data_IF_591809087860
#
_entry.id   IF_591809087860
#
_cell.length_a   1.000
_cell.length_b   1.000
_cell.length_c   1.000
_cell.angle_alpha   90.00
_cell.angle_beta   90.00
_cell.angle_gamma   90.00
#
_symmetry.space_group_name_H-M   'P 1'
#
loop_
_entity.id
_entity.type
_entity.pdbx_description
1 polymer ?
#
# COMPACT_ATOMS: atom_id res chain seq x y z
N UNK A 1 -5.63 -7.04 45.34
CA UNK A 1 -4.49 -6.99 43.62
C UNK A 1 -5.69 -5.66 43.23
N UNK A 2 -4.80 -4.96 43.48
CA UNK A 2 -5.45 -3.48 42.97
C UNK A 2 -5.45 -3.39 41.52
N UNK A 3 -6.13 -2.27 40.69
CA UNK A 3 -6.46 -2.24 39.08
C UNK A 3 -5.13 -2.60 38.44
N UNK A 4 -4.22 -1.72 38.46
CA UNK A 4 -2.65 -2.18 38.12
C UNK A 4 -1.62 -3.43 38.20
N UNK A 5 -1.91 -3.93 39.03
CA UNK A 5 -1.81 -5.41 39.34
C UNK A 5 -2.36 -6.20 38.93
N UNK A 6 -3.71 -6.32 38.74
CA UNK A 6 -4.92 -6.84 37.60
C UNK A 6 -4.52 -6.49 36.43
N UNK A 7 -4.53 -5.74 35.92
CA UNK A 7 -3.89 -5.32 34.63
C UNK A 7 -2.25 -6.02 33.93
N UNK A 8 -1.37 -5.48 34.70
CA UNK A 8 -0.31 -6.24 34.55
C UNK A 8 -0.43 -7.70 34.75
N UNK A 9 -0.73 -8.81 34.89
CA UNK A 9 -1.36 -10.20 35.49
C UNK A 9 -2.11 -10.48 34.61
N UNK A 10 -2.90 -9.83 33.97
CA UNK A 10 -3.90 -10.14 32.32
C UNK A 10 -2.75 -10.26 30.98
N UNK A 11 -1.81 -8.85 30.99
CA UNK A 11 -1.09 -8.84 30.26
C UNK A 11 -0.03 -10.16 29.85
N UNK A 12 0.21 -10.53 31.07
CA UNK A 12 1.23 -11.65 31.24
C UNK A 12 0.83 -12.78 30.95
N UNK A 13 -0.18 -12.74 31.81
CA UNK A 13 -0.90 -14.30 30.91
C UNK A 13 -1.35 -14.37 29.56
N UNK A 14 -1.83 -12.85 28.75
CA UNK A 14 -1.68 -13.04 27.26
C UNK A 14 -0.41 -13.48 26.74
N UNK A 15 1.05 -12.94 27.29
CA UNK A 15 2.09 -13.44 26.95
C UNK A 15 2.45 -15.06 27.17
N UNK A 16 1.90 -15.33 27.95
CA UNK A 16 2.28 -16.45 28.23
C UNK A 16 1.72 -17.41 27.55
N UNK A 17 0.24 -17.23 26.96
CA UNK A 17 -0.52 -17.67 26.38
C UNK A 17 -0.41 -17.90 24.94
N UNK A 18 0.19 -16.29 24.23
CA UNK A 18 0.66 -16.73 23.10
C UNK A 18 2.03 -17.76 22.80
N UNK A 19 2.82 -17.08 23.86
CA UNK A 19 4.37 -18.02 23.40
C UNK A 19 4.49 -19.36 24.18
N UNK A 20 3.28 -20.15 24.58
CA UNK A 20 3.03 -21.49 24.48
C UNK A 20 1.72 -22.06 23.57
N UNK A 21 0.93 -21.11 22.98
CA UNK A 21 0.04 -21.76 21.79
C UNK A 21 -0.15 -21.42 20.78
N UNK A 22 0.13 -20.31 20.43
CA UNK A 22 -0.16 -19.64 19.41
C UNK A 22 0.94 -19.68 18.26
N UNK A 23 2.61 -19.64 18.80
CA UNK A 23 3.64 -19.50 17.97
C UNK A 23 4.38 -20.49 18.29
N UNK A 24 3.80 -21.96 18.47
CA UNK A 24 4.72 -23.11 18.22
C UNK A 24 5.63 -23.06 17.02
N UNK A 25 6.87 -23.70 17.67
CA UNK A 25 8.06 -23.58 16.08
C UNK A 25 7.15 -25.39 15.63
N UNK A 26 6.66 -25.07 14.50
CA UNK A 26 6.47 -26.15 13.49
C UNK A 26 7.73 -26.20 12.97
N UNK A 27 8.33 -27.41 12.47
CA UNK A 27 8.89 -28.36 11.40
C UNK A 27 8.79 -28.13 9.90
N UNK A 28 9.34 -27.60 9.02
CA UNK A 28 8.51 -27.90 7.81
C UNK A 28 9.28 -29.16 7.22
N UNK A 29 7.99 -29.43 6.33
CA UNK A 29 8.16 -31.07 5.95
C UNK A 29 7.82 -30.55 4.12
N UNK A 30 8.72 -31.39 3.28
CA UNK A 30 7.84 -31.45 2.06
C UNK A 30 6.78 -31.88 1.74
N UNK A 31 6.01 -30.88 1.47
CA UNK A 31 4.35 -30.92 0.74
C UNK A 31 3.31 -29.87 1.73
N UNK A 32 4.04 -29.64 2.86
CA UNK A 32 3.37 -28.68 3.89
C UNK A 32 3.65 -27.56 2.82
N UNK A 33 2.20 -27.08 3.34
CA UNK A 33 1.35 -25.44 2.55
C UNK A 33 2.18 -24.68 2.61
N UNK A 34 2.79 -24.11 1.59
CA UNK A 34 3.34 -23.11 1.42
C UNK A 34 2.22 -21.59 1.43
N UNK A 35 2.53 -20.65 2.27
CA UNK A 35 1.21 -19.60 1.93
C UNK A 35 2.29 -18.43 0.88
N UNK A 36 1.20 -17.98 -0.07
CA UNK A 36 1.95 -16.52 -0.70
C UNK A 36 2.54 -15.13 0.16
N UNK A 37 1.58 -15.42 1.26
CA UNK A 37 1.68 -14.37 2.39
C UNK A 37 1.12 -14.43 3.72
N UNK A 38 1.76 -14.35 4.85
CA UNK A 38 1.04 -14.46 6.19
C UNK A 38 1.19 -13.68 7.32
N UNK A 39 0.55 -13.15 8.11
CA UNK A 39 1.06 -12.93 9.42
C UNK A 39 2.25 -13.24 10.02
N UNK A 40 3.24 -12.59 10.36
CA UNK A 40 4.07 -12.81 11.37
C UNK A 40 4.12 -11.35 12.69
N UNK A 41 4.18 -12.66 13.78
CA UNK A 41 3.84 -12.19 14.98
C UNK A 41 4.68 -13.00 16.41
N UNK A 42 4.28 -11.84 17.16
CA UNK A 42 4.55 -12.66 18.61
C UNK A 42 3.74 -11.90 19.84
N UNK A 43 4.21 -12.58 21.37
CA UNK A 43 3.37 -11.95 22.31
C UNK A 43 2.89 -10.71 22.36
N UNK A 44 3.82 -9.16 21.63
CA UNK A 44 3.60 -8.13 21.96
C UNK A 44 2.41 -7.50 20.86
N UNK A 45 2.32 -8.36 19.56
CA UNK A 45 0.98 -7.79 18.92
C UNK A 45 0.06 -8.20 19.76
N UNK A 46 -0.70 -9.59 20.22
CA UNK A 46 -1.46 -9.97 21.60
C UNK A 46 -1.56 -9.15 22.97
N UNK A 47 -0.27 -8.44 23.85
CA UNK A 47 -0.11 -7.73 24.82
C UNK A 47 -0.83 -6.41 24.42
N UNK A 48 -0.36 -5.77 23.74
CA UNK A 48 -1.16 -4.37 22.50
C UNK A 48 -2.26 -4.43 22.60
N UNK A 49 -2.94 -5.20 21.53
CA UNK A 49 -3.87 -5.24 21.79
C UNK A 49 -5.13 -5.99 22.89
N UNK A 50 -4.52 -5.99 23.69
CA UNK A 50 -5.92 -6.72 24.82
C UNK A 50 -5.40 -5.31 25.87
N UNK A 51 -3.98 -5.08 25.82
CA UNK A 51 -3.94 -3.57 26.32
C UNK A 51 -5.20 -2.50 26.25
N UNK A 52 -5.55 -2.05 24.91
CA UNK A 52 -6.12 -1.42 24.25
C UNK A 52 -7.67 -1.80 24.85
N UNK A 53 -7.94 -2.79 24.22
CA UNK A 53 -9.21 -3.70 24.99
C UNK A 53 -9.67 -3.29 26.01
N UNK A 54 -8.72 -3.32 27.28
CA UNK A 54 -9.08 -3.45 28.78
C UNK A 54 -8.94 -1.39 28.86
N UNK A 55 -8.72 -1.12 28.23
CA UNK A 55 -9.10 0.97 28.04
C UNK A 55 -10.56 1.13 27.74
N UNK A 56 -11.05 0.01 26.71
CA UNK A 56 -12.28 0.13 25.89
C UNK A 56 -12.62 1.55 25.75
N UNK A 57 -11.59 1.94 24.66
CA UNK A 57 -11.98 3.21 23.99
C UNK A 57 -11.64 2.67 21.98
N UNK A 58 -13.13 2.54 21.70
CA UNK A 58 -13.60 1.70 20.82
C UNK A 58 -13.01 2.52 19.32
N UNK A 59 -12.66 4.02 19.17
CA UNK A 59 -12.27 5.29 17.98
C UNK A 59 -10.89 4.99 17.83
N UNK A 60 -10.41 5.97 17.06
CA UNK A 60 -8.81 5.82 17.38
C UNK A 60 -8.54 7.19 18.93
N UNK A 61 -7.57 6.54 19.58
CA UNK A 61 -7.08 6.92 20.81
C UNK A 61 -5.83 7.20 20.66
N UNK A 62 -4.95 6.92 21.94
CA UNK A 62 -3.97 7.04 21.76
C UNK A 62 -2.76 5.87 21.28
N UNK A 63 -3.27 4.97 20.98
CA UNK A 63 -2.38 4.06 20.18
C UNK A 63 -2.34 3.85 18.28
N UNK A 64 -3.55 5.18 17.93
CA UNK A 64 -3.56 5.67 17.06
C UNK A 64 -2.27 6.57 16.84
N UNK A 65 -2.48 7.94 17.55
CA UNK A 65 -1.61 8.83 17.44
C UNK A 65 -0.22 8.85 17.83
N UNK A 66 -0.01 7.48 18.88
CA UNK A 66 1.19 6.57 18.75
C UNK A 66 2.21 6.36 17.47
N UNK A 67 1.07 5.33 17.25
CA UNK A 67 1.51 5.08 15.28
C UNK A 67 1.75 5.98 14.56
N UNK A 68 0.81 6.75 14.38
CA UNK A 68 0.97 7.92 12.96
C UNK A 68 1.87 8.74 14.02
N UNK A 69 2.72 9.21 14.93
CA UNK A 69 3.78 9.62 15.04
C UNK A 69 5.31 8.84 14.39
N UNK A 70 4.99 7.58 15.07
CA UNK A 70 5.59 6.94 15.36
C UNK A 70 6.00 6.06 13.78
N UNK A 71 5.40 6.13 12.97
CA UNK A 71 4.90 5.91 11.58
C UNK A 71 5.78 7.16 10.75
N UNK A 72 5.44 8.45 10.81
CA UNK A 72 5.84 9.39 10.17
C UNK A 72 7.28 9.16 10.66
N UNK A 73 8.14 9.12 12.05
CA UNK A 73 9.48 9.40 12.09
C UNK A 73 10.16 8.28 11.41
N UNK A 74 9.23 6.98 11.65
CA UNK A 74 10.21 5.79 10.58
C UNK A 74 10.35 6.21 9.24
N UNK A 75 9.54 7.03 8.52
CA UNK A 75 9.48 7.88 7.04
C UNK A 75 10.08 8.41 6.82
N UNK A 76 10.40 9.17 7.66
CA UNK A 76 11.36 10.98 8.09
C UNK A 76 10.53 11.53 7.17
N UNK A 77 9.12 11.73 7.44
CA UNK A 77 7.63 12.63 6.99
C UNK A 77 7.43 13.10 7.71
N UNK A 78 6.61 14.51 7.60
CA UNK A 78 6.29 15.18 8.87
C UNK A 78 4.68 14.99 8.95
N UNK A 79 3.97 14.34 8.22
CA UNK A 79 2.76 13.88 8.82
C UNK A 79 2.21 12.35 8.51
N UNK A 80 1.45 12.21 9.54
CA UNK A 80 0.61 10.79 8.82
C UNK A 80 -0.74 10.96 9.59
N UNK A 81 -2.03 10.25 9.14
CA UNK A 81 -2.80 9.59 8.90
C UNK A 81 -3.35 8.41 9.17
N UNK A 82 -3.62 7.69 10.18
CA UNK A 82 -4.01 6.27 9.76
C UNK A 82 -5.28 6.33 9.38
N UNK A 83 -5.41 4.97 8.83
CA UNK A 83 -7.04 5.06 8.21
C UNK A 83 -7.31 3.16 8.34
N UNK A 84 -8.77 2.92 7.91
CA UNK A 84 -8.97 1.81 8.28
C UNK A 84 -8.83 0.98 7.15
N UNK A 85 -8.01 1.04 6.09
CA UNK A 85 -7.29 -0.05 5.11
C UNK A 85 -6.53 0.64 4.01
N UNK A 86 -5.48 0.20 3.02
CA UNK A 86 -4.96 0.81 2.14
C UNK A 86 -5.97 1.01 0.75
N UNK A 87 -6.94 0.63 0.57
CA UNK A 87 -7.84 1.25 -0.26
C UNK A 87 -8.42 2.56 0.03
N UNK A 88 -8.73 2.48 1.62
CA UNK A 88 -9.15 4.09 2.07
C UNK A 88 -8.21 4.92 2.31
N UNK A 89 -6.82 4.38 1.94
CA UNK A 89 -5.99 5.33 2.02
C UNK A 89 -5.65 6.23 0.52
N UNK A 90 -5.75 5.17 -0.84
CA UNK A 90 -5.77 5.70 -1.85
C UNK A 90 -7.13 6.22 -2.42
N UNK A 91 -7.64 5.93 -1.64
CA UNK A 91 -9.25 7.22 -1.90
C UNK A 91 -9.29 8.51 -1.55
N UNK A 92 -8.56 8.10 -0.08
CA UNK A 92 -8.47 9.92 0.76
C UNK A 92 -7.23 10.28 -0.03
N UNK A 93 -6.07 10.03 -0.44
CA UNK A 93 -5.05 10.27 -1.38
C UNK A 93 -5.68 11.28 -2.20
N UNK A 94 -5.97 10.48 -2.87
CA UNK A 94 -6.99 11.16 -4.40
C UNK A 94 -7.64 11.80 -3.99
N UNK A 95 -8.41 12.13 -3.04
CA UNK A 95 -9.95 12.75 -2.74
C UNK A 95 -9.11 14.13 -2.54
N UNK A 96 -8.82 13.77 -1.48
CA UNK A 96 -7.48 15.44 -0.85
C UNK A 96 -6.92 16.30 -1.90
N UNK A 97 -6.77 15.67 -3.32
CA UNK A 97 -6.38 16.78 -4.43
C UNK A 97 -7.72 17.25 -4.85
N UNK A 98 -8.79 17.12 -4.82
CA UNK A 98 -9.82 17.68 -5.03
C UNK A 98 -10.74 18.85 -4.27
N UNK A 99 -9.63 18.69 -3.22
CA UNK A 99 -10.33 20.28 -2.44
C UNK A 99 -10.03 21.38 -3.00
N UNK A 100 -11.23 22.26 -2.64
CA UNK A 100 -11.43 23.24 -3.32
C UNK A 100 -9.88 24.20 -2.12
N UNK A 101 -9.56 23.83 -1.08
CA UNK A 101 -8.77 24.85 -0.55
C UNK A 101 -7.16 24.60 -1.46
N UNK A 102 -7.33 23.90 -2.37
CA UNK A 102 -6.16 23.75 -3.23
C UNK A 102 -6.31 25.18 -4.52
N UNK A 103 -6.85 25.04 -4.86
CA UNK A 103 -6.98 26.73 -5.90
C UNK A 103 -7.20 25.92 -7.52
N UNK A 104 -6.32 26.32 -8.20
CA UNK A 104 -6.85 26.16 -9.73
C UNK A 104 -5.61 24.70 -9.31
N UNK A 105 -5.04 24.46 -8.36
CA UNK A 105 -4.58 22.45 -8.55
C UNK A 105 -4.94 22.04 -8.24
N UNK A 106 -6.30 22.00 -7.95
CA UNK A 106 -7.25 20.89 -7.67
C UNK A 106 -7.62 20.62 -8.55
N UNK A 107 -8.27 18.75 -8.87
CA UNK A 107 -8.47 18.17 -9.82
C UNK A 107 -9.84 18.54 -9.85
N UNK A 108 -10.83 18.17 -11.10
CA UNK A 108 -12.24 18.43 -11.44
C UNK A 108 -12.25 17.34 -12.29
N UNK A 109 -13.77 16.63 -12.55
CA UNK A 109 -14.00 15.67 -13.39
C UNK A 109 -13.65 15.84 -14.78
N UNK A 110 -13.37 15.20 -15.31
CA UNK A 110 -12.48 15.22 -16.84
C UNK A 110 -11.07 15.48 -16.66
N UNK A 111 -10.38 16.03 -15.80
CA UNK A 111 -9.34 16.13 -15.68
C UNK A 111 -8.59 14.44 -15.89
N UNK A 112 -7.37 14.76 -16.55
CA UNK A 112 -6.59 13.57 -16.49
C UNK A 112 -5.48 12.72 -15.38
N UNK A 113 -5.47 11.58 -15.08
CA UNK A 113 -4.58 10.76 -14.34
C UNK A 113 -3.95 9.63 -14.85
N UNK A 114 -2.52 10.07 -15.10
CA UNK A 114 -1.93 8.93 -15.62
C UNK A 114 -1.29 7.47 -14.19
N UNK A 115 -1.62 6.41 -14.84
CA UNK A 115 -1.24 5.38 -14.27
C UNK A 115 -1.24 4.25 -15.36
N UNK A 116 -1.19 3.20 -14.59
CA UNK A 116 -0.63 1.65 -15.76
C UNK A 116 -2.20 0.70 -14.98
N UNK A 117 -2.15 0.35 -16.07
CA UNK A 117 -3.63 -0.79 -16.07
C UNK A 117 -3.27 -2.33 -15.87
N UNK A 118 -1.53 -2.77 -15.46
CA UNK A 118 -1.37 -3.79 -14.56
C UNK A 118 -0.74 -2.96 -13.16
N UNK A 119 -2.19 -3.38 -12.64
CA UNK A 119 -2.15 -2.25 -11.40
C UNK A 119 -3.31 -2.97 -10.23
N UNK A 120 -3.60 -2.21 -9.04
CA UNK A 120 -4.11 -2.91 -8.21
C UNK A 120 -5.38 -1.89 -8.57
N UNK A 121 -6.63 -2.96 -8.49
CA UNK A 121 -7.80 -2.18 -8.61
C UNK A 121 -8.24 -0.81 -7.94
N UNK A 122 -7.73 -0.77 -6.22
CA UNK A 122 -7.80 0.60 -5.48
C UNK A 122 -6.79 1.75 -5.80
N UNK A 123 -5.83 1.51 -6.59
CA UNK A 123 -5.18 2.47 -7.35
C UNK A 123 -5.59 3.11 -8.29
N UNK A 124 -6.65 2.49 -9.16
CA UNK A 124 -7.37 3.30 -10.21
C UNK A 124 -8.53 3.86 -9.77
N UNK A 125 -9.33 2.92 -9.11
CA UNK A 125 -11.02 3.21 -8.34
C UNK A 125 -11.24 4.57 -8.15
N UNK A 126 -10.58 5.12 -7.35
CA UNK A 126 -11.21 6.74 -7.10
C UNK A 126 -11.10 7.62 -8.14
N UNK A 127 -10.09 7.28 -9.11
CA UNK A 127 -10.30 7.79 -10.10
C UNK A 127 -11.20 8.26 -11.03
N UNK A 128 -11.83 6.76 -11.57
CA UNK A 128 -12.94 6.64 -12.21
C UNK A 128 -13.94 6.88 -10.91
N UNK A 129 -14.59 6.21 -9.77
CA UNK A 129 -15.40 7.07 -9.04
C UNK A 129 -15.91 8.78 -9.17
N UNK A 130 -14.39 9.27 -9.14
CA UNK A 130 -14.58 10.52 -8.94
C UNK A 130 -15.33 11.46 -10.36
N UNK A 131 -15.13 10.53 -11.58
CA UNK A 131 -15.29 10.93 -13.05
C UNK A 131 -14.06 11.94 -13.45
N UNK A 132 -12.94 11.18 -12.78
CA UNK A 132 -11.60 11.74 -13.88
C UNK A 132 -10.94 10.74 -14.39
N UNK A 133 -10.57 11.14 -15.92
CA UNK A 133 -9.95 10.45 -16.79
C UNK A 133 -8.82 9.49 -16.40
N UNK A 134 -8.99 8.12 -16.03
CA UNK A 134 -7.84 7.51 -16.27
C UNK A 134 -6.81 7.56 -17.36
N UNK A 135 -5.54 7.67 -17.79
CA UNK A 135 -4.76 7.66 -18.86
C UNK A 135 -3.33 6.17 -18.66
N UNK A 136 -3.94 5.45 -19.12
CA UNK A 136 -2.80 4.13 -19.23
C UNK A 136 -1.74 3.96 -20.14
N UNK A 137 -0.90 3.94 -19.26
CA UNK A 137 0.68 3.92 -19.95
C UNK A 137 0.79 2.44 -19.93
N UNK A 138 1.71 1.77 -20.68
CA UNK A 138 2.40 0.31 -20.36
C UNK A 138 3.46 0.41 -19.06
N UNK A 139 3.66 -1.21 -19.18
CA UNK A 139 4.35 -1.39 -18.04
C UNK A 139 5.98 -1.67 -18.66
N UNK A 140 7.06 -1.86 -18.25
CA UNK A 140 8.07 -2.73 -18.62
C UNK A 140 8.50 -4.42 -18.16
N UNK A 141 8.91 -4.59 -18.68
CA UNK A 141 9.28 -6.44 -18.20
C UNK A 141 10.71 -6.01 -18.30
N UNK A 142 11.46 -6.45 -17.42
CA UNK A 142 11.33 -7.46 -16.03
C UNK A 142 11.16 -6.19 -14.73
N UNK A 143 10.73 -5.23 -15.18
CA UNK A 143 10.39 -4.41 -13.62
C UNK A 143 9.34 -4.30 -13.00
N UNK A 144 8.17 -4.46 -13.84
CA UNK A 144 7.00 -4.39 -14.05
C UNK A 144 6.07 -3.17 -13.43
N UNK A 145 7.02 -2.02 -13.82
CA UNK A 145 6.70 -1.14 -13.35
C UNK A 145 6.18 -0.27 -14.83
N UNK A 146 5.57 1.00 -14.42
CA UNK A 146 5.49 2.12 -15.74
C UNK A 146 6.62 2.58 -16.49
N UNK A 147 6.35 2.44 -17.66
CA UNK A 147 7.58 2.71 -18.93
C UNK A 147 7.34 4.24 -19.48
N UNK A 148 8.47 4.68 -18.31
CA UNK A 148 8.58 6.51 -18.09
C UNK A 148 9.12 6.95 -19.30
N UNK A 149 9.43 6.18 -20.14
CA UNK A 149 9.62 6.63 -21.82
C UNK A 149 8.23 7.41 -22.20
N UNK A 150 7.30 6.55 -22.22
CA UNK A 150 6.20 7.00 -22.58
C UNK A 150 5.06 8.28 -21.88
N UNK A 151 5.68 8.28 -20.82
CA UNK A 151 5.38 9.60 -20.13
C UNK A 151 4.59 10.92 -20.85
N UNK A 152 5.58 11.83 -21.40
CA UNK A 152 5.89 12.65 -22.57
C UNK A 152 4.37 12.67 -23.21
N UNK A 153 4.38 11.35 -23.70
CA UNK A 153 3.20 11.33 -24.34
C UNK A 153 2.32 11.22 -24.03
N UNK A 154 2.11 10.63 -22.27
CA UNK A 154 0.51 10.42 -21.79
C UNK A 154 0.31 12.00 -20.91
N UNK A 155 1.25 13.30 -21.40
CA UNK A 155 0.87 14.34 -20.75
C UNK A 155 -0.17 15.14 -21.63
N UNK A 156 -1.36 15.51 -21.33
CA UNK A 156 -1.95 16.51 -22.09
C UNK A 156 -2.59 17.47 -21.19
N UNK A 157 -2.97 18.94 -21.58
CA UNK A 157 -3.40 20.13 -20.40
C UNK A 157 -4.58 19.58 -19.54
N UNK A 158 -4.89 18.39 -19.64
CA UNK A 158 -5.68 17.84 -18.82
C UNK A 158 -5.32 17.37 -17.61
N UNK A 159 -3.91 16.77 -17.86
CA UNK A 159 -3.26 16.05 -16.99
C UNK A 159 -2.94 17.04 -15.10
N UNK A 160 -3.34 16.05 -14.82
CA UNK A 160 -3.39 17.10 -13.35
C UNK A 160 -2.46 16.10 -12.20
N UNK A 161 -2.31 14.41 -12.27
CA UNK A 161 -2.08 13.64 -11.14
C UNK A 161 -0.93 12.42 -11.76
N UNK A 162 -0.27 11.97 -11.69
CA UNK A 162 0.45 10.51 -11.57
C UNK A 162 0.36 10.24 -10.57
N UNK A 163 -0.49 9.01 -10.58
CA UNK A 163 -0.57 7.49 -9.41
C UNK A 163 -0.51 6.51 -9.76
N UNK A 164 0.78 6.03 -9.23
CA UNK A 164 1.23 4.62 -9.62
C UNK A 164 1.47 3.84 -8.29
N UNK A 165 1.30 2.77 -8.56
CA UNK A 165 1.93 2.00 -7.18
C UNK A 165 3.64 1.62 -7.57
N UNK A 166 4.20 0.79 -6.35
CA UNK A 166 5.52 0.46 -6.52
C UNK A 166 5.66 -1.15 -6.58
N UNK A 167 5.33 -1.37 -8.04
CA UNK A 167 4.83 -3.16 -8.09
C UNK A 167 5.64 -4.27 -7.22
N UNK A 168 4.93 -5.07 -6.24
CA UNK A 168 5.13 -5.87 -5.68
C UNK A 168 6.52 -5.56 -4.91
N UNK A 169 6.68 -4.45 -4.59
CA UNK A 169 7.81 -4.07 -3.68
C UNK A 169 8.80 -3.47 -4.56
N UNK A 170 8.69 -3.79 -5.90
CA UNK A 170 9.58 -2.83 -6.43
C UNK A 170 9.62 -1.37 -6.55
N UNK A 171 10.31 -0.36 -6.44
CA UNK A 171 10.48 0.57 -6.84
C UNK A 171 10.14 1.15 -8.39
N UNK A 172 8.76 2.10 -9.18
CA UNK A 172 9.40 2.52 -10.28
C UNK A 172 10.32 3.81 -10.53
N UNK A 173 10.63 3.96 -11.41
CA UNK A 173 11.66 5.21 -11.81
C UNK A 173 10.83 6.33 -11.25
N UNK A 174 11.55 6.38 -9.96
CA UNK A 174 10.76 7.73 -9.06
C UNK A 174 11.34 8.53 -9.76
N UNK A 175 12.94 8.80 -9.75
CA UNK A 175 13.24 10.12 -10.32
C UNK A 175 12.85 10.74 -11.59
N UNK A 176 12.57 9.96 -12.28
CA UNK A 176 12.06 10.06 -14.09
C UNK A 176 10.85 10.26 -13.95
N UNK A 177 9.73 9.93 -12.75
CA UNK A 177 8.17 10.08 -12.91
C UNK A 177 8.31 11.77 -11.83
N UNK A 178 9.37 11.49 -11.30
CA UNK A 178 9.49 13.19 -9.94
C UNK A 178 9.78 14.40 -10.85
N UNK A 179 11.01 14.28 -11.62
CA UNK A 179 11.34 14.94 -12.69
C UNK A 179 10.27 15.75 -13.62
N UNK A 180 9.48 14.45 -14.65
CA UNK A 180 8.55 14.45 -15.13
C UNK A 180 6.98 15.74 -14.64
N UNK A 181 6.65 14.89 -13.11
CA UNK A 181 6.21 15.67 -12.77
C UNK A 181 5.90 17.05 -12.82
N UNK A 182 7.31 17.57 -11.94
CA UNK A 182 8.01 18.45 -11.72
C UNK A 182 7.94 19.54 -13.12
N UNK A 183 8.26 19.18 -13.86
CA UNK A 183 8.27 19.93 -15.24
C UNK A 183 6.81 20.76 -15.31
N UNK A 184 6.01 19.60 -15.14
CA UNK A 184 4.68 19.60 -15.88
C UNK A 184 3.55 20.29 -14.46
N UNK A 185 4.26 20.69 -13.61
CA UNK A 185 3.29 21.23 -12.24
C UNK A 185 2.43 19.65 -12.20
N UNK A 186 2.13 18.33 -12.22
CA UNK A 186 1.73 17.62 -11.48
C UNK A 186 2.08 17.19 -10.20
N UNK A 187 0.88 16.80 -9.78
CA UNK A 187 0.80 16.11 -8.63
C UNK A 187 1.13 14.44 -8.61
N UNK A 188 1.76 13.81 -7.66
CA UNK A 188 2.76 12.34 -7.14
C UNK A 188 1.91 12.11 -6.33
N UNK A 189 1.08 10.89 -6.58
CA UNK A 189 0.62 9.84 -5.17
C UNK A 189 1.48 8.95 -5.44
N UNK A 190 2.10 8.25 -4.60
CA UNK A 190 2.87 6.69 -4.52
C UNK A 190 2.18 5.82 -3.58
N UNK A 191 1.42 4.92 -4.59
CA UNK A 191 0.96 4.09 -3.51
C UNK A 191 1.82 2.66 -3.26
N UNK A 192 2.59 2.81 -2.26
CA UNK A 192 3.56 2.13 -1.43
C UNK A 192 2.58 0.93 -0.44
N UNK A 193 1.26 0.72 -0.76
CA UNK A 193 1.09 -0.61 -0.41
C UNK A 193 2.16 -1.75 -0.08
N UNK A 194 2.83 -2.15 -1.81
CA UNK A 194 3.62 -3.78 -1.68
C UNK A 194 5.01 -3.09 -1.61
N UNK A 195 5.21 -1.76 -0.75
CA UNK A 195 6.89 -1.34 -0.96
C UNK A 195 6.92 -0.86 0.26
N UNK A 196 6.34 -1.04 1.21
CA UNK A 196 7.05 -0.16 2.79
C UNK A 196 8.39 -0.72 3.04
N UNK A 197 9.13 0.12 3.32
CA UNK A 197 10.62 -0.40 3.66
C UNK A 197 11.58 -0.09 2.34
N UNK A 198 11.20 -0.15 1.15
CA UNK A 198 11.99 -0.10 0.31
C UNK A 198 12.52 1.33 -0.34
N UNK A 199 13.12 1.79 -0.38
CA UNK A 199 14.13 2.88 -0.97
C UNK A 199 14.92 2.71 -1.78
N UNK A 200 14.89 4.35 -2.27
CA UNK A 200 15.24 4.79 -3.66
C UNK A 200 16.40 5.82 -3.55
N UNK A 201 17.58 6.13 -4.41
CA UNK A 201 18.50 7.11 -3.90
C UNK A 201 18.24 7.78 -5.10
N UNK A 202 17.88 9.61 -5.05
CA UNK A 202 17.47 10.22 -5.71
C UNK A 202 18.69 11.49 -5.03
N UNK A 203 19.30 11.91 -6.05
CA UNK A 203 20.27 13.31 -6.16
C UNK A 203 21.03 13.00 -5.13
N UNK A 204 21.61 11.06 -4.86
CA UNK A 204 22.50 10.69 -4.51
C UNK A 204 22.08 10.94 -2.50
N UNK A 205 20.68 10.74 -2.26
CA UNK A 205 20.08 10.73 -1.16
C UNK A 205 19.51 9.74 -1.14
N UNK A 206 20.05 8.47 -0.28
CA UNK A 206 18.69 7.00 0.19
C UNK A 206 17.63 7.88 0.88
N UNK A 207 16.22 7.19 0.29
CA UNK A 207 14.70 7.61 0.36
C UNK A 207 13.99 6.63 0.60
N UNK A 208 13.12 6.70 1.57
CA UNK A 208 11.63 5.77 1.46
C UNK A 208 11.28 6.04 0.61
N UNK A 209 10.32 5.32 -0.43
CA UNK A 209 9.39 5.02 -1.39
C UNK A 209 8.54 5.52 -0.46
N UNK A 210 6.84 6.10 -1.39
CA UNK A 210 6.10 7.16 -0.99
C UNK A 210 5.97 8.07 -0.46
N UNK A 211 7.67 8.81 0.12
CA UNK A 211 7.80 10.09 0.41
C UNK A 211 8.41 10.85 -0.45
N UNK A 212 8.65 11.00 -1.71
CA UNK A 212 9.25 11.37 -2.96
C UNK A 212 7.95 12.16 -3.69
N UNK A 213 7.02 11.96 -3.42
CA UNK A 213 5.64 12.63 -4.40
C UNK A 213 5.00 13.60 -2.82
N UNK A 214 3.80 14.29 -3.67
CA UNK A 214 3.57 14.70 -2.97
C UNK A 214 2.30 13.78 -1.63
N UNK A 215 2.31 13.03 -1.70
CA UNK A 215 1.43 11.83 -0.84
C UNK A 215 1.55 10.37 -1.01
N UNK A 216 1.71 9.70 0.20
CA UNK A 216 1.68 8.53 0.17
C UNK A 216 1.21 7.62 0.81
N UNK A 217 0.66 6.69 0.33
CA UNK A 217 -0.28 5.61 0.75
C UNK A 217 0.16 3.67 1.46
N UNK A 218 -0.12 4.07 2.43
CA UNK A 218 0.30 2.35 3.06
C UNK A 218 -0.95 1.41 3.31
N UNK A 219 -0.70 0.11 3.33
CA UNK A 219 -1.98 -0.82 3.70
C UNK A 219 -0.89 -1.74 4.50
N UNK A 220 -2.12 -1.99 5.34
CA UNK A 220 -1.47 -3.00 6.72
C UNK A 220 -2.51 -3.98 7.12
N UNK A 221 -3.17 -4.95 5.78
CA UNK A 221 -3.48 -6.00 5.83
C UNK A 221 -2.96 -7.32 5.84
N UNK A 222 -3.42 -8.36 6.60
CA UNK A 222 -2.51 -9.54 6.69
C UNK A 222 -1.38 -10.03 5.73
N UNK A 223 -1.48 -9.81 4.53
CA UNK A 223 -0.38 -9.84 3.37
C UNK A 223 0.74 -9.31 3.60
N UNK A 224 0.66 -7.54 3.72
CA UNK A 224 1.49 -6.48 3.41
C UNK A 224 2.42 -6.68 4.34
N UNK A 225 3.34 -5.75 4.33
CA UNK A 225 4.93 -5.43 5.20
C UNK A 225 4.35 -6.04 6.94
N UNK A 226 3.50 -5.45 7.06
CA UNK A 226 2.97 -5.52 8.83
C UNK A 226 1.53 -5.22 8.45
N UNK A 227 0.64 -5.84 9.89
CA UNK A 227 -0.22 -6.12 9.98
C UNK A 227 -0.83 -5.85 10.98
N UNK A 228 -2.16 -4.93 10.91
CA UNK A 228 -3.03 -4.08 11.53
C UNK A 228 -4.02 -5.40 11.62
N UNK A 229 -4.62 -6.04 11.00
CA UNK A 229 -5.76 -6.84 10.35
C UNK A 229 -6.37 -6.48 9.38
N UNK A 230 -6.90 -5.06 9.46
CA UNK A 230 -7.39 -4.22 8.22
C UNK A 230 -6.78 -2.44 9.05
N UNK A 231 -5.88 -2.71 7.78
CA UNK A 231 -5.14 -0.61 8.34
C UNK A 231 -4.67 0.26 7.16
N UNK A 232 -4.24 1.45 7.02
CA UNK A 232 -4.00 2.09 6.32
C UNK A 232 -3.20 3.21 6.04
N UNK A 233 -1.94 3.80 5.62
CA UNK A 233 -2.32 5.45 6.36
C UNK A 233 -1.76 6.34 5.04
N UNK A 234 -2.36 7.32 5.38
CA UNK A 234 -1.72 8.72 4.20
C UNK A 234 -0.53 9.55 4.87
N UNK A 235 0.23 10.09 4.14
CA UNK A 235 1.41 10.65 4.33
C UNK A 235 1.82 11.91 3.43
N UNK A 236 2.42 12.60 4.27
CA UNK A 236 2.83 13.82 3.33
C UNK A 236 3.51 15.08 4.68
N UNK A 237 4.69 15.75 3.82
CA UNK A 237 5.13 16.70 4.26
C UNK A 237 4.59 18.23 4.29
N UNK A 238 3.36 18.18 3.29
CA UNK A 238 2.64 19.30 2.94
C UNK A 238 1.26 19.26 4.10
N UNK A 239 2.25 20.66 5.24
CA UNK A 239 1.02 20.79 5.97
C UNK A 239 -0.77 21.15 5.31
N UNK A 240 -0.80 21.74 3.86
CA UNK A 240 -2.30 21.94 3.44
C UNK A 240 -2.92 20.76 3.23
N UNK A 241 -2.47 19.57 2.41
CA UNK A 241 -2.57 18.25 2.11
C UNK A 241 -2.83 17.56 3.61
N UNK A 242 -2.03 17.42 4.36
CA UNK A 242 -2.64 17.12 5.72
C UNK A 242 -3.80 17.65 6.51
N UNK A 243 -3.81 18.70 6.89
CA UNK A 243 -5.27 19.21 6.93
C UNK A 243 -6.47 18.71 6.16
N UNK A 244 -6.27 18.65 4.85
CA UNK A 244 -7.77 18.06 3.82
C UNK A 244 -7.90 16.96 4.02
N UNK A 245 -6.52 15.55 4.24
CA UNK A 245 -6.63 14.49 4.66
C UNK A 245 -7.64 14.12 5.53
N UNK A 246 -7.19 15.08 6.72
CA UNK A 246 -7.84 14.43 7.86
C UNK A 246 -9.48 14.96 8.01
N UNK A 247 -9.31 16.18 7.47
CA UNK A 247 -11.09 16.61 7.45
C UNK A 247 -12.01 15.48 6.53
N UNK A 248 -11.23 15.00 5.53
CA UNK A 248 -12.17 14.16 4.74
C UNK A 248 -12.22 12.62 5.51
N UNK A 249 -10.87 12.24 5.92
CA UNK A 249 -10.81 11.10 6.97
C UNK A 249 -12.42 10.96 7.98
N UNK A 250 -12.38 12.74 8.32
CA UNK A 250 -13.58 12.58 9.46
C UNK A 250 -14.37 13.25 9.37
N UNK A 251 -15.12 12.93 8.40
CA UNK A 251 -16.37 13.70 7.82
C UNK A 251 -16.53 14.77 7.02
N UNK A 252 -15.38 15.07 6.54
CA UNK A 252 -14.94 16.43 6.46
C UNK A 252 -15.07 17.85 6.99
N UNK A 253 -15.18 17.26 8.26
CA UNK A 253 -15.27 18.63 9.56
C UNK A 253 -13.88 19.42 9.22
N UNK A 254 -14.00 21.00 9.36
CA UNK A 254 -13.11 21.79 9.93
C UNK A 254 -11.98 21.82 11.21
N UNK A 255 -12.61 21.02 12.01
CA UNK A 255 -12.44 21.10 13.52
C UNK A 255 -11.12 19.52 13.16
N UNK A 256 -9.61 20.05 13.59
CA UNK A 256 -9.04 19.24 13.88
C UNK A 256 -8.50 18.84 15.73
N UNK A 257 -9.71 19.22 16.60
CA UNK A 257 -8.91 18.42 17.46
C UNK A 257 -9.56 16.90 17.80
N UNK A 258 -8.08 16.27 18.54
CA UNK A 258 -8.37 15.03 18.66
C UNK A 258 -9.82 14.30 18.95
N UNK A 259 -10.04 13.24 18.81
CA UNK A 259 -11.01 12.47 18.91
C UNK A 259 -11.23 12.27 20.84
N UNK A 260 -12.46 12.19 20.97
CA UNK A 260 -12.87 12.72 22.41
C UNK A 260 -12.61 13.98 23.20
N UNK A 261 -11.99 14.70 22.13
CA UNK A 261 -11.16 16.25 23.10
C UNK A 261 -11.85 17.44 22.66
N UNK A 262 -12.65 17.88 22.97
CA UNK A 262 -13.65 18.87 23.30
C UNK A 262 -12.89 20.39 23.07
N UNK A 263 -13.07 21.24 22.25
CA UNK A 263 -12.47 22.62 22.40
C UNK A 263 -10.96 22.75 23.07
N UNK A 264 -10.02 21.53 22.48
CA UNK A 264 -8.94 21.35 23.09
C UNK A 264 -7.73 22.47 21.76
N UNK A 265 -8.29 23.20 20.69
CA UNK A 265 -7.65 24.12 20.20
C UNK A 265 -8.12 25.42 21.09
N UNK A 266 -8.77 25.66 21.98
CA UNK A 266 -9.72 26.99 22.02
C UNK A 266 -10.26 27.37 21.45
N UNK A 267 -10.70 27.23 20.62
CA UNK A 267 -11.36 28.20 19.32
C UNK A 267 -12.90 27.75 19.17
N UNK A 268 -13.49 26.95 19.42
CA UNK A 268 -15.16 26.23 19.47
C UNK A 268 -16.20 27.07 19.18
N UNK A 269 -16.12 28.02 19.65
CA UNK A 269 -17.19 28.88 19.63
C UNK A 269 -16.96 30.22 18.85
N UNK A 270 -15.53 30.99 18.49
CA UNK A 270 -14.91 31.57 17.79
C UNK A 270 -14.96 32.02 16.20
N UNK A 271 -15.33 32.60 15.86
CA UNK A 271 -15.21 32.98 14.47
C UNK A 271 -16.41 32.65 13.14
N UNK A 272 -16.52 32.87 11.95
CA UNK A 272 -17.53 33.19 11.33
C UNK A 272 -17.14 31.82 10.67
N UNK A 273 -17.77 31.14 9.84
CA UNK A 273 -18.20 30.00 9.35
C UNK A 273 -18.98 29.63 8.00
N UNK A 274 -18.53 30.31 6.63
CA UNK A 274 -19.39 30.52 5.82
C UNK A 274 -20.49 32.12 5.82
N UNK A 275 -21.93 31.11 5.67
CA UNK A 275 -22.84 31.12 6.08
C UNK A 275 -23.55 31.24 7.40
N UNK A 276 -23.18 30.61 8.01
CA UNK A 276 -23.20 30.38 9.63
C UNK A 276 -23.46 31.39 10.63
N UNK A 277 -24.48 31.14 11.39
CA UNK A 277 -24.20 31.68 12.49
C UNK A 277 -23.31 32.28 13.26
N UNK A 278 -22.36 33.91 13.61
CA UNK A 278 -21.52 33.54 14.23
C UNK A 278 -21.40 33.18 15.82
N UNK A 279 -20.13 32.46 16.26
CA UNK A 279 -20.12 31.85 17.20
C UNK A 279 -20.60 30.47 16.96
N UNK A 280 -20.69 29.54 15.91
CA UNK A 280 -21.32 28.42 15.11
C UNK A 280 -19.88 27.37 16.40
N UNK A 281 -20.43 26.26 16.36
CA UNK A 281 -20.20 25.06 16.83
C UNK A 281 -18.47 24.91 15.53
N UNK A 282 -17.55 24.71 16.47
CA UNK A 282 -16.89 24.48 15.05
C UNK A 282 -16.88 23.30 14.70
N UNK A 283 -16.65 22.37 15.61
CA UNK A 283 -17.06 20.93 15.55
C UNK A 283 -18.23 20.29 14.61
N UNK A 284 -18.77 20.78 14.52
CA UNK A 284 -20.00 20.76 13.62
C UNK A 284 -19.80 21.71 11.92
N UNK A 285 -19.01 22.35 12.06
CA UNK A 285 -18.96 23.17 10.67
C UNK A 285 -17.62 21.91 10.10
N UNK A 286 -18.93 21.93 8.14
CA UNK A 286 -17.67 21.05 7.25
C UNK A 286 -17.21 21.58 5.90
N UNK A 287 -16.26 21.41 5.75
CA UNK A 287 -15.32 22.38 5.19
C UNK A 287 -15.10 20.94 3.61
N UNK A 288 -15.69 20.07 3.53
CA UNK A 288 -15.64 18.81 2.73
C UNK A 288 -17.00 18.01 2.63
N UNK A 289 -17.31 17.39 1.42
CA UNK A 289 -17.68 16.28 1.61
C UNK A 289 -16.98 14.87 2.22
N UNK A 290 -16.64 14.37 3.31
CA UNK A 290 -15.80 13.29 3.60
C UNK A 290 -16.28 12.09 4.18
N UNK A 291 -15.63 11.75 5.14
CA UNK A 291 -15.97 9.95 5.10
C UNK A 291 -15.23 9.71 6.53
N UNK A 292 -15.67 8.26 6.85
CA UNK A 292 -15.45 7.67 8.47
C UNK A 292 -14.72 6.75 7.82
N UNK A 293 -13.18 6.72 7.95
CA UNK A 293 -12.61 6.13 7.46
C UNK A 293 -11.12 5.79 8.56
N UNK A 294 -11.45 6.32 10.02
CA UNK A 294 -10.93 6.00 10.42
C UNK A 294 -10.54 4.45 11.36
N UNK A 295 -9.36 4.06 11.76
CA UNK A 295 -9.06 2.81 12.35
C UNK A 295 -9.35 2.84 13.71
N UNK A 296 -9.41 1.71 14.61
CA UNK A 296 -9.91 1.64 15.87
C UNK A 296 -8.00 1.62 16.56
N UNK A 297 -8.34 2.36 17.93
CA UNK A 297 -7.39 1.86 18.62
C UNK A 297 -6.64 0.84 18.62
N UNK A 298 -7.75 -0.65 18.85
CA UNK A 298 -7.23 -1.64 18.85
C UNK A 298 -6.23 -2.36 17.48
N UNK A 299 -6.87 -1.60 16.32
CA UNK A 299 -5.85 -2.23 15.13
C UNK A 299 -4.72 -1.03 15.07
N UNK A 300 -4.77 0.01 15.70
CA UNK A 300 -3.32 0.60 15.96
C UNK A 300 -2.59 0.41 16.83
N UNK A 301 -3.07 -0.53 17.73
CA UNK A 301 -1.85 -1.25 19.05
C UNK A 301 -1.12 -2.19 18.45
N UNK A 302 -1.95 -3.39 17.48
CA UNK A 302 -1.09 -3.98 16.92
C UNK A 302 -0.02 -3.71 15.90
N UNK A 303 -0.45 -2.41 15.58
CA UNK A 303 0.19 -1.98 14.56
C UNK A 303 1.86 -1.42 14.83
N UNK A 304 1.80 -0.51 16.18
CA UNK A 304 2.75 -0.15 16.99
C UNK A 304 3.87 -0.99 17.14
N UNK A 305 3.30 -2.38 17.84
CA UNK A 305 4.10 -3.68 17.64
C UNK A 305 4.70 -4.00 16.32
N UNK A 306 4.09 -4.22 15.30
CA UNK A 306 4.98 -4.53 14.36
C UNK A 306 5.77 -3.59 13.61
N UNK A 307 5.70 -2.37 13.83
CA UNK A 307 6.48 -1.20 13.57
C UNK A 307 7.33 -1.42 13.63
N UNK A 308 7.92 -1.65 14.99
CA UNK A 308 9.45 -2.49 15.94
C UNK A 308 10.08 -3.39 15.01
N UNK A 309 9.25 -4.07 14.42
CA UNK A 309 9.39 -5.37 13.63
C UNK A 309 9.99 -5.17 12.02
N UNK A 310 9.12 -4.14 11.69
CA UNK A 310 9.58 -3.73 10.19
C UNK A 310 10.98 -4.02 9.43
N UNK A 311 12.15 -3.15 10.40
CA UNK A 311 13.34 -3.97 9.06
C UNK A 311 13.94 -5.05 9.25
N UNK A 312 13.25 -5.42 10.00
CA UNK A 312 13.70 -7.37 10.36
C UNK A 312 12.95 -7.96 9.26
N UNK A 313 11.42 -7.58 8.64
CA UNK A 313 10.59 -8.30 8.25
C UNK A 313 11.05 -7.73 6.42
N UNK A 314 11.54 -6.61 6.29
CA UNK A 314 12.10 -5.52 4.96
C UNK A 314 13.55 -7.00 4.84
N UNK A 315 14.46 -7.47 5.49
CA UNK A 315 15.77 -8.17 5.41
C UNK A 315 15.20 -9.46 4.93
N UNK A 316 14.47 -9.89 5.87
CA UNK A 316 14.13 -11.30 5.30
C UNK A 316 13.27 -11.58 4.50
N UNK A 317 12.41 -10.19 3.57
CA UNK A 317 12.00 -10.31 2.00
C UNK A 317 12.77 -10.36 1.37
N UNK A 318 14.10 -9.76 1.35
CA UNK A 318 15.35 -9.50 0.63
C UNK A 318 15.97 -10.70 0.22
N UNK A 319 16.38 -11.21 1.77
CA UNK A 319 17.00 -12.51 1.66
C UNK A 319 16.00 -13.94 0.67
N UNK A 320 14.88 -14.00 1.16
CA UNK A 320 14.27 -14.57 0.28
C UNK A 320 13.73 -14.42 -1.29
N UNK A 321 13.81 -13.37 -1.54
CA UNK A 321 13.90 -13.03 -3.02
C UNK A 321 14.91 -13.25 -3.45
N UNK A 322 16.22 -12.98 -2.76
CA UNK A 322 17.49 -13.38 -3.53
C UNK A 322 17.83 -14.91 -3.82
N UNK A 323 17.35 -15.85 -2.84
CA UNK A 323 17.40 -16.92 -2.44
C UNK A 323 16.99 -17.95 -3.38
N UNK A 324 15.44 -17.07 -4.30
CA UNK A 324 14.83 -17.68 -5.23
C UNK A 324 15.20 -17.23 -6.68
N UNK A 325 15.84 -15.95 -6.69
CA UNK A 325 16.64 -15.64 -7.68
C UNK A 325 17.69 -16.20 -7.87
N UNK A 326 18.53 -16.63 -7.16
CA UNK A 326 19.67 -17.95 -7.17
C UNK A 326 19.18 -18.79 -7.73
N UNK A 327 18.60 -19.49 -7.36
CA UNK A 327 18.11 -21.51 -7.47
C UNK A 327 17.11 -21.28 -8.53
N UNK A 328 16.59 -20.09 -8.87
CA UNK A 328 15.91 -20.32 -10.46
C UNK A 328 16.38 -19.38 -11.68
N UNK A 329 18.19 -19.04 -11.31
CA UNK A 329 18.98 -18.45 -12.23
C UNK A 329 19.18 -19.60 -13.64
N UNK A 330 19.35 -20.76 -13.64
CA UNK A 330 19.37 -21.62 -14.82
C UNK A 330 18.11 -21.85 -15.54
N UNK A 331 17.38 -21.30 -14.96
CA UNK A 331 15.73 -21.27 -15.56
C UNK A 331 15.15 -19.90 -16.24
N UNK A 332 16.30 -19.29 -16.78
CA UNK A 332 15.98 -17.99 -17.72
C UNK A 332 16.30 -17.74 -18.84
N UNK A 333 16.11 -19.03 -19.66
CA UNK A 333 15.64 -20.03 -20.73
C UNK A 333 14.07 -19.98 -20.88
N UNK A 334 13.73 -20.24 -20.12
CA UNK A 334 12.07 -20.75 -19.39
C UNK A 334 11.11 -19.45 -18.78
N UNK A 335 11.59 -18.95 -17.45
CA UNK A 335 11.24 -17.43 -17.00
C UNK A 335 11.74 -16.21 -17.45
N UNK A 336 11.36 -15.15 -17.42
CA UNK A 336 11.80 -14.12 -17.13
C UNK A 336 11.52 -13.67 -15.59
N UNK A 337 12.59 -13.80 -14.86
CA UNK A 337 12.82 -13.25 -13.80
C UNK A 337 13.02 -11.75 -13.54
N UNK A 338 12.38 -11.47 -12.53
CA UNK A 338 12.29 -9.73 -11.87
C UNK A 338 13.67 -9.39 -11.44
N UNK A 339 13.49 -8.06 -11.64
CA UNK A 339 15.12 -7.09 -11.79
C UNK A 339 14.30 -6.00 -10.50
N UNK A 340 15.27 -5.58 -9.64
CA UNK A 340 15.39 -4.47 -9.09
C UNK A 340 15.26 -3.23 -10.14
N UNK A 341 14.75 -2.30 -9.93
CA UNK A 341 14.98 -0.52 -10.65
C UNK A 341 16.44 -0.01 -10.14
N UNK A 342 16.67 0.39 -11.20
CA UNK A 342 18.37 0.81 -11.02
C UNK A 342 17.92 2.18 -9.71
N UNK A 343 19.06 2.16 -9.07
CA UNK A 343 19.36 2.96 -7.85
C UNK A 343 18.50 3.25 -7.07
N UNK A 344 17.57 1.68 -6.79
CA UNK A 344 16.50 1.16 -5.52
C UNK A 344 17.17 0.05 -4.94
N UNK A 345 16.43 -0.48 -3.62
CA UNK A 345 16.24 -1.06 -2.61
C UNK A 345 15.16 -1.78 -2.24
N UNK A 346 14.67 -2.58 -3.30
CA UNK A 346 13.34 -2.82 -3.32
C UNK A 346 13.40 -3.64 -1.68
N UNK A 347 12.07 -3.75 -1.75
CA UNK A 347 11.34 -4.40 0.19
C UNK A 347 9.98 -5.36 -0.76
N UNK A 348 10.69 -6.21 -1.48
CA UNK A 348 9.66 -7.74 -2.02
C UNK A 348 8.44 -8.42 -1.33
N UNK A 349 7.52 -8.05 -2.19
CA UNK A 349 6.13 -8.85 -1.70
C UNK A 349 6.34 -9.82 -2.20
N UNK A 350 6.41 -9.91 -3.55
CA UNK A 350 6.56 -11.22 -4.06
C UNK A 350 7.92 -11.31 -5.49
N UNK A 351 7.89 -12.73 -5.60
CA UNK A 351 8.36 -13.37 -6.56
C UNK A 351 7.78 -13.52 -7.76
N UNK A 352 8.36 -12.32 -8.72
CA UNK A 352 7.44 -12.26 -10.24
C UNK A 352 7.91 -13.55 -11.12
N UNK A 353 7.44 -14.51 -11.99
CA UNK A 353 7.85 -15.54 -12.88
C UNK A 353 6.53 -14.70 -14.39
N UNK A 354 7.59 -14.94 -15.04
CA UNK A 354 6.85 -14.42 -16.96
C UNK A 354 7.39 -15.70 -17.05
N UNK A 355 6.32 -16.32 -17.71
CA UNK A 355 7.08 -17.49 -18.63
C UNK A 355 7.24 -16.78 -20.19
N UNK A 356 8.31 -17.93 -20.52
CA UNK A 356 8.56 -17.67 -21.89
C UNK A 356 7.30 -18.33 -22.76
N UNK A 357 7.35 -18.45 -24.05
CA UNK A 357 6.93 -18.55 -25.46
C UNK A 357 6.84 -20.50 -24.95
N UNK A 358 7.53 -21.23 -24.77
CA UNK A 358 7.16 -22.77 -24.54
C UNK A 358 7.02 -22.96 -23.10
N UNK A 359 6.27 -22.27 -22.25
CA UNK A 359 5.99 -22.77 -21.18
C UNK A 359 4.48 -21.86 -21.13
N UNK A 360 4.16 -22.73 -20.67
CA UNK A 360 2.17 -22.53 -20.13
C UNK A 360 1.91 -22.36 -18.74
N UNK A 361 2.06 -20.99 -18.02
CA UNK A 361 1.84 -20.58 -17.24
C UNK A 361 0.95 -21.09 -16.55
N UNK A 362 -0.97 -21.69 -17.16
CA UNK A 362 -2.01 -22.26 -16.07
C UNK A 362 -1.22 -23.47 -16.17
N UNK A 363 -0.01 -24.59 -16.55
CA UNK A 363 -0.06 -25.97 -16.65
C UNK A 363 1.15 -25.61 -14.86
N UNK A 364 1.86 -24.82 -15.08
CA UNK A 364 3.14 -24.15 -14.08
C UNK A 364 1.89 -23.97 -12.51
N UNK A 365 1.51 -22.87 -12.83
CA UNK A 365 0.47 -22.79 -11.40
C UNK A 365 -0.43 -23.36 -11.11
N UNK A 366 -0.90 -24.45 -11.89
CA UNK A 366 -1.59 -25.89 -11.56
C UNK A 366 -0.74 -26.63 -10.60
N UNK A 367 0.30 -26.97 -11.13
CA UNK A 367 1.72 -27.97 -10.94
C UNK A 367 2.22 -27.38 -9.47
N UNK A 368 2.45 -26.36 -8.91
CA UNK A 368 2.70 -25.77 -7.85
C UNK A 368 1.25 -25.92 -6.75
N UNK A 369 0.37 -25.36 -7.13
CA UNK A 369 -0.84 -25.81 -5.88
C UNK A 369 -0.91 -27.05 -6.09
N UNK A 370 -1.16 -27.92 -6.50
CA UNK A 370 -1.41 -29.29 -6.14
C UNK A 370 -0.18 -29.58 -5.43
N UNK A 371 1.59 -29.05 -5.37
CA UNK A 371 2.58 -29.17 -4.55
C UNK A 371 2.10 -28.73 -3.11
N UNK A 372 1.18 -27.84 -3.20
CA UNK A 372 0.84 -26.84 -1.80
C UNK A 372 1.55 -25.94 -1.80
N UNK A 373 2.02 -25.31 -3.31
CA UNK A 373 2.80 -23.71 -3.10
C UNK A 373 1.89 -22.69 -3.29
N UNK A 374 1.25 -22.04 -2.92
CA UNK A 374 0.41 -20.63 -3.37
C UNK A 374 0.83 -19.88 -4.08
N UNK A 375 -0.07 -19.74 -5.46
CA UNK A 375 0.68 -18.75 -6.58
C UNK A 375 -0.75 -17.62 -6.37
N UNK A 376 -0.34 -16.52 -7.15
CA UNK A 376 -0.95 -15.40 -7.14
C UNK A 376 -0.86 -14.96 -8.86
N UNK A 377 -1.73 -14.08 -9.64
CA UNK A 377 -1.61 -13.43 -10.71
C UNK A 377 -1.39 -11.91 -10.41
N UNK A 378 -0.28 -11.30 -11.51
CA UNK A 378 -0.09 -9.84 -10.67
C UNK A 378 -1.04 -8.70 -11.08
N UNK A 379 -1.63 -8.70 -9.96
CA UNK A 379 -2.44 -7.81 -9.53
C UNK A 379 -3.87 -7.57 -10.55
N UNK A 380 -4.54 -6.98 -11.27
CA UNK A 380 -5.46 -6.93 -12.39
C UNK A 380 -4.88 -8.03 -13.73
N UNK A 381 -3.67 -8.14 -13.80
CA UNK A 381 -3.04 -8.13 -15.01
C UNK A 381 -3.34 -7.08 -15.94
N UNK A 382 -4.38 -6.73 -16.70
CA UNK A 382 -5.51 -5.98 -17.64
C UNK A 382 -6.23 -5.67 -17.28
N UNK A 383 -6.15 -4.33 -16.37
CA UNK A 383 -7.13 -4.22 -15.38
C UNK A 383 -8.57 -3.43 -16.61
N UNK A 384 -7.88 -2.91 -17.85
CA UNK A 384 -9.29 -2.69 -18.78
C UNK A 384 -10.18 -4.00 -19.14
N UNK A 385 -9.45 -4.66 -19.15
CA UNK A 385 -10.07 -5.99 -19.87
C UNK A 385 -11.02 -6.57 -18.71
N UNK A 386 -10.77 -5.88 -17.48
CA UNK A 386 -12.28 -6.72 -16.76
C UNK A 386 -13.41 -6.15 -16.50
N UNK A 387 -14.62 -7.23 -16.34
CA UNK A 387 -16.08 -6.26 -16.48
C UNK A 387 -16.50 -4.90 -15.50
N UNK A 388 -15.70 -4.30 -14.84
CA UNK A 388 -15.89 -3.39 -14.27
C UNK A 388 -15.34 -2.09 -15.26
N UNK A 389 -14.73 -2.25 -16.21
CA UNK A 389 -14.30 -1.52 -16.91
C UNK A 389 -15.49 -1.51 -18.35
N UNK A 390 -16.69 -1.98 -18.62
CA UNK A 390 -17.62 -2.57 -19.49
C UNK A 390 -18.16 -1.46 -19.65
N UNK A 391 -18.81 -0.55 -19.00
CA UNK A 391 -19.30 0.56 -18.85
C UNK A 391 -18.82 1.76 -19.54
N UNK A 392 -17.36 1.67 -18.88
CA UNK A 392 -16.64 3.03 -19.50
C UNK A 392 -15.91 2.67 -20.62
N UNK A 393 -16.15 1.08 -21.25
CA UNK A 393 -15.75 1.36 -22.53
C UNK A 393 -16.75 1.46 -23.66
N UNK A 394 -17.78 1.65 -23.19
CA UNK A 394 -18.71 2.79 -24.12
C UNK A 394 -19.54 3.94 -23.69
N UNK A 395 -19.11 4.29 -23.05
CA UNK A 395 -19.54 5.65 -22.60
C UNK A 395 -18.68 6.35 -22.83
N UNK A 396 -19.28 8.23 -22.68
CA UNK A 396 -18.37 9.08 -23.24
C UNK A 396 -17.45 9.55 -22.39
N UNK A 397 -17.25 9.13 -21.37
CA UNK A 397 -16.22 9.53 -19.74
C UNK A 397 -14.93 8.80 -19.77
N UNK A 398 -15.04 8.02 -20.93
CA UNK A 398 -13.76 7.07 -21.01
C UNK A 398 -12.78 7.10 -20.04
N UNK A 399 -11.33 6.36 -20.57
CA UNK A 399 -10.85 6.24 -20.71
C UNK A 399 -9.27 6.52 -21.37
N UNK A 400 -8.25 6.87 -21.57
CA UNK A 400 -6.70 6.92 -21.98
C UNK A 400 -5.71 6.10 -22.76
N UNK A 401 -5.88 5.45 -23.47
CA UNK A 401 -4.23 4.65 -23.76
C UNK A 401 -3.44 5.19 -24.09
N UNK A 402 -2.08 4.75 -23.92
CA UNK A 402 -0.89 5.99 -24.63
C UNK A 402 -0.05 4.72 -25.22
N UNK A 403 -0.21 4.68 -26.62
CA UNK A 403 0.51 3.56 -27.42
C UNK A 403 -0.32 2.20 -27.43
N UNK A 404 0.40 1.35 -27.19
CA UNK A 404 -0.44 -0.30 -27.11
C UNK A 404 -0.30 -0.66 -25.20
N UNK A 405 -0.29 -1.46 -24.86
CA UNK A 405 -0.38 -2.56 -23.79
C UNK A 405 0.15 -3.65 -23.57
N UNK A 406 1.02 -3.81 -24.92
CA UNK A 406 1.85 -5.44 -25.22
C UNK A 406 2.35 -6.21 -24.02
N UNK A 407 3.53 -5.04 -22.96
CA UNK A 407 3.43 -5.80 -21.49
C UNK A 407 2.49 -5.72 -20.48
N UNK A 408 1.64 -5.28 -20.65
CA UNK A 408 0.30 -5.59 -20.00
C UNK A 408 -0.55 -6.57 -19.65
N UNK A 409 -0.69 -6.74 -21.49
CA UNK A 409 -1.26 -7.77 -21.82
C UNK A 409 -0.22 -9.29 -21.89
N UNK A 410 0.30 -8.88 -22.25
CA UNK A 410 1.67 -10.43 -21.70
C UNK A 410 1.59 -10.76 -19.99
N UNK A 411 1.58 -9.86 -18.93
CA UNK A 411 1.22 -9.94 -17.54
C UNK A 411 0.54 -10.44 -17.73
N UNK A 412 -0.84 -10.03 -18.15
CA UNK A 412 -2.07 -10.82 -17.96
C UNK A 412 -2.27 -12.68 -18.34
N UNK A 413 -1.46 -12.72 -19.50
CA UNK A 413 -1.42 -14.14 -19.86
C UNK A 413 -0.10 -14.81 -19.37
N UNK A 414 0.84 -14.29 -19.31
CA UNK A 414 1.81 -15.48 -18.69
C UNK A 414 2.63 -15.13 -17.37
N UNK A 415 1.90 -14.05 -16.48
CA UNK A 415 2.50 -13.69 -15.05
C UNK A 415 2.06 -14.28 -14.36
N UNK A 416 2.57 -14.72 -13.27
CA UNK A 416 2.37 -15.09 -11.82
C UNK A 416 3.40 -14.92 -10.61
N UNK A 417 2.81 -14.93 -9.65
CA UNK A 417 4.38 -14.79 -8.44
C UNK A 417 3.74 -15.57 -7.24
N UNK A 418 5.08 -15.98 -6.85
CA UNK A 418 5.23 -16.51 -5.26
C UNK A 418 5.66 -15.74 -4.08
N UNK A 419 5.39 -16.16 -3.16
CA UNK A 419 5.69 -15.49 -1.85
C UNK A 419 7.39 -15.28 -1.47
N UNK A 420 7.17 -14.47 -0.88
CA UNK A 420 8.54 -14.10 -0.02
C UNK A 420 8.52 -13.40 1.29
N UNK A 421 7.53 -13.74 1.99
CA UNK A 421 6.84 -13.11 3.16
C UNK A 421 8.18 -13.50 4.44
N UNK A 422 8.05 -12.44 5.31
CA UNK A 422 9.10 -13.08 6.51
C UNK A 422 9.12 -14.39 7.49
N UNK A 423 7.67 -14.83 7.25
CA UNK A 423 7.81 -15.93 7.43
C UNK A 423 8.40 -17.79 6.81
N UNK A 424 8.57 -16.95 5.83
CA UNK A 424 9.64 -18.31 4.69
C UNK A 424 10.63 -18.60 5.31
N UNK A 425 10.83 -19.79 5.86
CA UNK A 425 12.08 -20.29 6.11
C UNK A 425 13.07 -20.70 4.88
N UNK A 426 14.32 -20.99 5.11
CA UNK A 426 15.09 -21.36 4.04
C UNK A 426 14.67 -22.95 3.35
N UNK A 427 14.07 -23.85 4.20
CA UNK A 427 13.59 -25.13 3.61
C UNK A 427 12.27 -25.11 2.73
N UNK A 428 11.73 -23.83 3.26
CA UNK A 428 10.38 -23.80 2.20
C UNK A 428 10.74 -23.08 0.86
N UNK A 429 11.83 -22.42 1.09
CA UNK A 429 12.14 -21.49 -0.24
C UNK A 429 13.26 -22.41 -1.16
N UNK A 430 13.48 -23.35 -0.85
CA UNK A 430 14.55 -24.80 -1.08
C UNK A 430 13.35 -25.30 -1.99
N UNK A 431 12.14 -25.99 -1.05
CA UNK A 431 11.57 -26.54 -1.53
C UNK A 431 10.87 -26.26 -2.58
N UNK A 432 10.18 -24.59 -2.77
CA UNK A 432 9.99 -23.85 -3.79
C UNK A 432 10.74 -23.86 -5.03
N UNK A 433 12.19 -23.63 -5.24
CA UNK A 433 12.88 -23.90 -6.12
C UNK A 433 12.87 -24.83 -6.64
N UNK A 434 12.46 -26.35 -5.62
CA UNK A 434 12.73 -27.75 -6.29
C UNK A 434 11.47 -27.85 -7.51
N UNK A 435 10.47 -27.97 -6.80
CA UNK A 435 9.21 -27.63 -7.08
C UNK A 435 8.75 -26.76 -8.53
N UNK A 436 9.48 -26.09 -8.72
CA UNK A 436 9.77 -24.90 -10.08
C UNK A 436 10.50 -25.57 -10.95
N UNK A 437 11.51 -26.34 -10.65
CA UNK A 437 12.34 -26.98 -11.68
C UNK A 437 11.69 -28.49 -12.24
N UNK A 438 11.13 -28.88 -11.27
CA UNK A 438 9.93 -30.37 -11.38
C UNK A 438 8.74 -29.92 -12.30
N UNK A 439 8.17 -28.69 -12.60
CA UNK A 439 6.96 -28.36 -12.76
C UNK A 439 7.16 -28.18 -14.30
N UNK A 440 8.30 -28.18 -14.79
CA UNK A 440 9.08 -28.25 -16.48
C UNK A 440 9.37 -29.23 -17.10
N UNK A 441 9.50 -30.50 -16.01
CA UNK A 441 9.74 -31.93 -16.96
C UNK A 441 8.63 -32.10 -17.31
#
# INVERSE_FOLDING_TARGET
MNQEEMHSKILELVKQYCDEFLNPKKEFHAGDRISYASRVFDSDELVNLVDSSLEFWLTAGRYAHEFEKNFAEYLNVKYCSLVNSGSSANLLAFMALTSPLLGDRKINRGDEVITVAAGFPTTVSPIVQFGAVPVFVDVTIPQYNVDVTKLEAAYSKKTKVVMLAHTLGNPFDLKAVKDFCDRHNLWLIEDNCDALGATCTIDGKEKFTGTIGDIGTSSFYPAHHMTMGEGGAVYTDNPLLHKIIRSLRDWGRDCMCPAGRDNFCGHRFDGRHGELPEGYDHKYVYSHFGYNLKATDMQAAIGCAQLKKLPLFVERRRHNFNRLSEGLRDLQDKFILPTPCENSKPSWFGFLLTCREDVERNKVVQFLEEKNIQTRMLFAGNLIKHPCFDEIRTGDTGYRVVGGLENTDRILRDTFWIGVYPGMTDEKTDYMIKVIHDSLE
#
